data_IF_416242622688
#
_entry.id   IF_416242622688
#
_cell.length_a   1.000
_cell.length_b   1.000
_cell.length_c   1.000
_cell.angle_alpha   90.00
_cell.angle_beta   90.00
_cell.angle_gamma   90.00
#
_symmetry.space_group_name_H-M   'P 1'
#
loop_
_entity.id
_entity.type
_entity.pdbx_description
1 polymer ?
#
# COMPACT_ATOMS: atom_id res chain seq x y z
N UNK A 1 -3.67 -23.80 -81.37
CA UNK A 1 -4.31 -25.19 -81.11
C UNK A 1 -3.80 -25.99 -81.53
N UNK A 2 -3.49 -27.50 -81.45
CA UNK A 2 -2.54 -28.41 -81.37
C UNK A 2 -2.62 -28.89 -83.25
N UNK A 3 -1.54 -28.71 -83.71
CA UNK A 3 -1.51 -29.04 -85.44
C UNK A 3 -1.69 -27.53 -86.39
N UNK A 4 -2.07 -26.94 -85.38
CA UNK A 4 -1.68 -25.68 -86.16
C UNK A 4 -0.31 -24.97 -86.33
N UNK A 5 -0.10 -23.72 -87.70
CA UNK A 5 0.84 -23.26 -87.41
C UNK A 5 1.37 -21.44 -87.89
N UNK A 6 0.29 -21.11 -86.92
CA UNK A 6 -0.31 -19.68 -86.39
C UNK A 6 0.60 -19.01 -85.98
N UNK A 7 1.45 -19.58 -85.21
CA UNK A 7 2.36 -18.92 -84.30
C UNK A 7 4.29 -18.93 -85.02
N UNK A 8 3.96 -20.06 -85.49
CA UNK A 8 5.31 -20.07 -86.94
C UNK A 8 5.40 -21.68 -87.54
N UNK A 9 5.33 -21.17 -89.07
CA UNK A 9 5.12 -21.89 -89.84
C UNK A 9 6.34 -23.00 -90.16
N UNK A 10 5.83 -24.11 -90.89
CA UNK A 10 6.36 -25.38 -90.58
C UNK A 10 7.85 -24.91 -91.14
N UNK A 11 8.68 -25.25 -90.60
CA UNK A 11 10.09 -25.17 -91.13
C UNK A 11 10.68 -26.60 -90.96
N UNK A 12 11.71 -27.03 -92.18
CA UNK A 12 12.72 -27.92 -92.16
C UNK A 12 13.42 -28.03 -91.00
N UNK A 13 13.49 -29.49 -90.57
CA UNK A 13 14.96 -29.38 -89.27
C UNK A 13 15.65 -30.29 -89.88
N UNK A 14 15.31 -30.94 -91.16
CA UNK A 14 16.76 -32.20 -91.90
C UNK A 14 15.68 -33.56 -91.34
N UNK A 15 17.06 -34.03 -90.25
CA UNK A 15 16.67 -34.82 -89.89
C UNK A 15 17.13 -34.94 -88.30
N UNK A 16 16.86 -33.70 -87.56
CA UNK A 16 16.85 -33.54 -86.05
C UNK A 16 16.18 -33.98 -85.68
N UNK A 17 16.42 -34.21 -84.37
CA UNK A 17 15.45 -34.99 -83.19
C UNK A 17 15.21 -33.85 -82.13
N UNK A 18 15.90 -32.65 -82.16
CA UNK A 18 15.67 -31.33 -81.24
C UNK A 18 15.58 -29.53 -81.97
N UNK A 19 14.74 -29.20 -81.32
CA UNK A 19 15.20 -27.59 -82.25
C UNK A 19 14.76 -26.49 -81.32
N UNK A 20 15.51 -25.72 -80.84
CA UNK A 20 14.94 -24.11 -80.04
C UNK A 20 14.76 -23.51 -80.88
N UNK A 21 13.27 -23.18 -80.56
CA UNK A 21 12.99 -21.57 -81.56
C UNK A 21 12.80 -20.54 -81.03
N UNK A 22 13.69 -19.24 -81.44
CA UNK A 22 14.00 -18.07 -80.49
C UNK A 22 13.08 -17.09 -81.56
N UNK A 23 13.06 -15.57 -80.74
CA UNK A 23 12.45 -14.35 -81.56
C UNK A 23 10.62 -14.94 -81.29
N UNK A 24 9.66 -15.77 -80.76
CA UNK A 24 8.74 -15.82 -80.39
C UNK A 24 7.90 -14.65 -80.34
N UNK A 25 6.58 -14.67 -80.45
CA UNK A 25 6.20 -13.20 -79.90
C UNK A 25 4.64 -14.52 -79.00
N UNK A 26 4.74 -14.84 -78.27
CA UNK A 26 4.23 -15.46 -77.15
C UNK A 26 3.10 -14.58 -75.98
N UNK A 27 2.43 -14.98 -76.23
CA UNK A 27 0.88 -14.72 -75.05
C UNK A 27 1.29 -14.73 -73.74
N UNK A 28 1.06 -14.45 -72.93
CA UNK A 28 1.56 -14.56 -71.33
C UNK A 28 -0.41 -15.22 -70.62
N UNK A 29 -0.24 -16.49 -70.27
CA UNK A 29 -1.58 -17.43 -70.15
C UNK A 29 -2.07 -18.09 -70.99
N UNK A 30 -1.36 -18.17 -72.32
CA UNK A 30 -2.03 -18.81 -73.32
C UNK A 30 -0.82 -19.76 -73.72
N UNK A 31 -1.87 -20.89 -74.05
CA UNK A 31 -0.88 -22.51 -73.73
C UNK A 31 -0.65 -22.64 -75.67
N UNK A 32 0.46 -23.13 -75.86
CA UNK A 32 1.22 -23.36 -77.33
C UNK A 32 1.58 -25.09 -77.71
N UNK A 33 1.19 -24.82 -78.68
CA UNK A 33 1.60 -26.95 -79.19
C UNK A 33 2.52 -27.01 -79.75
N UNK A 34 3.57 -27.61 -79.58
CA UNK A 34 5.01 -28.13 -80.77
C UNK A 34 4.10 -29.33 -81.64
N UNK A 35 3.98 -28.79 -82.97
CA UNK A 35 3.57 -30.49 -83.34
C UNK A 35 4.84 -30.57 -84.73
N UNK A 36 5.04 -31.85 -85.04
CA UNK A 36 6.24 -32.50 -86.06
C UNK A 36 6.01 -33.30 -86.61
N UNK A 37 6.35 -32.78 -88.00
CA UNK A 37 5.41 -34.19 -88.90
C UNK A 37 6.91 -34.56 -89.44
N UNK A 38 6.81 -35.93 -89.88
CA UNK A 38 8.03 -36.58 -90.72
C UNK A 38 7.14 -36.72 -92.78
N UNK A 39 8.89 -36.60 -93.16
CA UNK A 39 8.41 -36.11 -94.74
C UNK A 39 9.23 -37.20 -95.52
N UNK A 40 9.18 -38.89 -96.37
CA UNK A 40 10.17 -39.51 -96.27
C UNK A 40 11.04 -38.55 -97.93
N UNK A 41 11.65 -39.81 -98.28
CA UNK A 41 13.03 -39.21 -99.56
C UNK A 41 11.81 -39.42 -100.64
N UNK A 42 10.20 -39.99 -100.80
CA UNK A 42 9.69 -39.98 -101.53
C UNK A 42 8.46 -38.73 -101.80
N UNK A 43 8.71 -37.80 -100.71
CA UNK A 43 7.91 -36.68 -100.59
C UNK A 43 6.74 -37.06 -99.61
N UNK A 44 6.08 -38.02 -98.85
CA UNK A 44 5.18 -38.86 -98.68
C UNK A 44 5.21 -38.23 -96.95
N UNK A 45 4.27 -37.12 -96.90
CA UNK A 45 3.97 -36.97 -95.58
C UNK A 45 3.05 -37.14 -94.27
N UNK A 46 3.77 -37.92 -93.12
CA UNK A 46 3.26 -38.37 -92.20
C UNK A 46 1.85 -37.47 -90.94
N UNK A 47 1.09 -37.92 -91.18
CA UNK A 47 0.37 -37.02 -90.15
C UNK A 47 1.63 -36.45 -88.97
N UNK A 48 0.73 -35.00 -88.62
CA UNK A 48 1.27 -34.12 -87.55
C UNK A 48 1.36 -34.59 -86.19
N UNK A 49 1.96 -35.02 -85.13
CA UNK A 49 2.17 -35.12 -83.63
C UNK A 49 2.35 -33.92 -83.07
N UNK A 50 1.52 -33.90 -82.34
CA UNK A 50 1.58 -32.23 -81.33
C UNK A 50 1.98 -32.62 -79.82
N UNK A 51 2.62 -31.48 -79.28
CA UNK A 51 3.01 -32.12 -77.95
C UNK A 51 1.70 -31.73 -77.38
N UNK A 52 1.57 -32.15 -75.27
CA UNK A 52 0.46 -32.21 -74.45
C UNK A 52 0.28 -30.41 -74.60
N UNK A 53 1.16 -29.81 -75.34
CA UNK A 53 1.42 -27.58 -74.84
C UNK A 53 1.60 -27.47 -73.92
N UNK A 54 2.13 -26.04 -74.06
CA UNK A 54 2.96 -25.70 -72.88
C UNK A 54 2.76 -24.42 -72.93
N UNK A 55 2.15 -23.59 -71.33
CA UNK A 55 1.36 -22.47 -71.09
C UNK A 55 2.60 -21.37 -70.54
N UNK A 56 2.07 -20.40 -71.30
CA UNK A 56 3.46 -19.37 -70.73
C UNK A 56 3.04 -18.66 -69.89
N UNK A 57 4.00 -18.38 -68.73
CA UNK A 57 3.36 -17.71 -67.57
C UNK A 57 5.00 -16.82 -67.12
N UNK A 58 4.89 -15.56 -67.48
CA UNK A 58 5.40 -14.31 -67.39
C UNK A 58 5.38 -13.40 -66.27
N UNK A 59 4.32 -14.25 -65.43
CA UNK A 59 4.04 -12.61 -64.23
C UNK A 59 4.97 -13.40 -63.02
N UNK A 60 5.50 -12.60 -62.34
CA UNK A 60 5.96 -12.83 -60.94
C UNK A 60 5.13 -13.08 -59.65
N UNK A 61 5.62 -14.61 -59.35
CA UNK A 61 4.75 -14.45 -57.52
C UNK A 61 4.91 -13.49 -56.50
N UNK A 62 4.21 -13.13 -55.63
CA UNK A 62 3.36 -12.46 -54.91
C UNK A 62 3.57 -13.16 -53.96
N UNK A 63 4.61 -12.32 -52.20
CA UNK A 63 4.81 -12.51 -51.03
C UNK A 63 3.42 -11.52 -50.70
N UNK A 64 2.15 -12.30 -49.59
CA UNK A 64 1.07 -11.13 -49.79
C UNK A 64 1.76 -10.91 -47.95
N UNK A 65 2.38 -11.82 -46.93
CA UNK A 65 2.67 -11.38 -45.50
C UNK A 65 3.75 -12.13 -45.11
N UNK A 66 4.34 -11.33 -44.23
CA UNK A 66 5.39 -12.30 -43.68
C UNK A 66 5.21 -11.90 -42.11
N UNK A 67 4.98 -12.92 -40.92
CA UNK A 67 5.24 -12.60 -39.59
C UNK A 67 6.62 -13.06 -38.91
N UNK A 68 7.21 -12.88 -37.87
CA UNK A 68 8.07 -13.16 -37.23
C UNK A 68 7.65 -13.44 -35.65
N UNK A 69 8.45 -14.16 -35.49
CA UNK A 69 8.30 -14.79 -33.94
C UNK A 69 7.00 -15.54 -33.75
N UNK A 70 6.02 -15.44 -34.57
CA UNK A 70 4.87 -16.34 -34.27
C UNK A 70 4.32 -16.54 -35.40
N UNK A 71 2.96 -17.47 -35.73
CA UNK A 71 2.61 -18.25 -37.32
C UNK A 71 1.54 -17.40 -37.46
N UNK A 72 1.30 -15.95 -37.04
CA UNK A 72 -0.34 -15.57 -37.20
C UNK A 72 -0.37 -14.09 -36.74
N UNK A 73 1.08 -13.45 -35.74
CA UNK A 73 1.11 -12.78 -35.20
C UNK A 73 2.41 -11.71 -35.61
N UNK A 74 2.23 -10.84 -35.82
CA UNK A 74 4.15 -10.35 -36.07
C UNK A 74 4.70 -9.41 -34.69
N UNK A 75 5.36 -9.86 -34.18
CA UNK A 75 5.93 -9.51 -32.59
C UNK A 75 6.95 -8.66 -33.52
N UNK A 76 7.69 -7.62 -32.49
CA UNK A 76 8.72 -6.66 -32.36
C UNK A 76 9.95 -7.30 -31.65
N UNK A 77 9.74 -8.15 -30.58
CA UNK A 77 10.29 -8.73 -29.77
C UNK A 77 10.27 -10.15 -29.75
N UNK A 78 11.41 -11.17 -29.56
CA UNK A 78 11.02 -12.55 -28.93
C UNK A 78 12.17 -12.53 -27.85
N UNK A 79 11.96 -13.82 -26.69
CA UNK A 79 12.68 -14.55 -25.77
C UNK A 79 13.43 -15.61 -26.33
N UNK A 80 14.42 -15.62 -27.55
CA UNK A 80 15.11 -16.19 -28.27
C UNK A 80 16.25 -15.63 -28.99
N UNK A 81 17.33 -16.38 -28.94
CA UNK A 81 18.69 -15.96 -29.31
C UNK A 81 19.02 -17.05 -30.17
N UNK A 82 18.72 -17.84 -30.12
CA UNK A 82 19.40 -19.15 -30.54
C UNK A 82 17.51 -19.84 -31.93
N UNK A 83 16.91 -19.06 -32.02
CA UNK A 83 16.25 -19.36 -32.87
C UNK A 83 15.06 -18.61 -33.07
N UNK A 84 14.10 -18.32 -33.99
CA UNK A 84 13.26 -17.17 -35.04
C UNK A 84 11.98 -18.23 -35.14
N UNK A 85 10.74 -18.05 -35.40
CA UNK A 85 9.92 -18.27 -36.23
C UNK A 85 9.59 -17.82 -37.34
N UNK A 86 9.11 -17.81 -38.50
CA UNK A 86 8.97 -17.13 -39.58
C UNK A 86 7.55 -18.17 -40.38
N UNK A 87 6.39 -17.38 -40.41
CA UNK A 87 5.34 -17.33 -41.20
C UNK A 87 4.87 -16.65 -42.39
N UNK A 88 4.77 -16.87 -44.02
CA UNK A 88 4.35 -16.48 -44.77
C UNK A 88 3.28 -16.44 -45.66
N UNK A 89 2.87 -15.87 -46.21
CA UNK A 89 1.55 -16.21 -47.63
C UNK A 89 2.40 -15.91 -48.91
N UNK A 90 2.26 -16.70 -50.07
CA UNK A 90 2.55 -16.06 -50.93
C UNK A 90 1.93 -17.01 -52.07
N UNK A 91 0.92 -16.07 -53.54
CA UNK A 91 0.39 -16.42 -54.39
C UNK A 91 1.18 -16.59 -55.67
N UNK A 92 0.51 -17.51 -56.65
CA UNK A 92 0.95 -16.90 -57.94
C UNK A 92 -0.61 -17.42 -58.94
N UNK A 93 -0.72 -16.72 -60.12
CA UNK A 93 -2.10 -16.65 -60.93
C UNK A 93 -1.72 -17.61 -62.44
N UNK A 94 -0.82 -17.85 -62.10
CA UNK A 94 -0.35 -18.22 -63.53
C UNK A 94 0.18 -20.07 -63.45
N UNK A 95 1.50 -20.07 -63.04
CA UNK A 95 1.79 -21.74 -62.72
C UNK A 95 1.92 -22.13 -61.42
N UNK A 96 1.38 -21.27 -60.93
CA UNK A 96 1.30 -21.82 -59.07
C UNK A 96 3.18 -21.95 -58.48
N UNK A 97 2.99 -21.39 -57.29
CA UNK A 97 4.09 -21.24 -56.46
C UNK A 97 5.00 -22.80 -56.11
N UNK A 98 6.33 -22.78 -57.48
CA UNK A 98 7.12 -24.01 -56.71
C UNK A 98 8.08 -24.09 -55.67
N UNK A 99 8.53 -23.19 -54.78
CA UNK A 99 9.18 -23.03 -53.74
C UNK A 99 9.42 -21.50 -52.98
N UNK A 100 9.59 -21.76 -52.02
CA UNK A 100 9.63 -20.51 -51.30
C UNK A 100 10.92 -20.30 -50.48
N UNK A 101 11.41 -18.87 -50.45
CA UNK A 101 13.39 -18.95 -49.75
C UNK A 101 13.31 -17.59 -48.99
N UNK A 102 13.63 -18.13 -47.46
CA UNK A 102 13.71 -16.81 -46.72
C UNK A 102 15.04 -17.03 -46.33
N UNK A 103 15.44 -15.48 -45.79
CA UNK A 103 16.76 -15.59 -45.18
C UNK A 103 16.90 -14.46 -43.89
N UNK A 104 17.99 -14.48 -43.44
CA UNK A 104 17.57 -13.62 -42.22
C UNK A 104 18.92 -12.15 -41.77
N UNK A 105 18.84 -11.14 -41.70
CA UNK A 105 20.21 -10.19 -41.88
C UNK A 105 19.66 -9.18 -40.51
N UNK A 106 21.05 -8.24 -40.50
CA UNK A 106 20.74 -7.10 -39.70
C UNK A 106 20.46 -5.91 -40.03
N UNK A 107 19.71 -5.66 -41.71
CA UNK A 107 19.18 -4.61 -42.47
C UNK A 107 17.86 -5.44 -43.41
N UNK A 108 16.97 -4.66 -43.86
CA UNK A 108 16.01 -5.09 -44.67
C UNK A 108 17.01 -5.95 -46.17
N UNK A 109 16.20 -6.88 -45.88
CA UNK A 109 17.20 -8.01 -47.41
C UNK A 109 18.32 -8.43 -47.26
N UNK A 110 18.85 -7.92 -46.20
CA UNK A 110 20.49 -8.71 -45.90
C UNK A 110 20.22 -10.20 -45.42
N UNK A 111 21.73 -10.78 -45.84
CA UNK A 111 21.62 -12.37 -45.92
C UNK A 111 22.92 -13.07 -44.82
N UNK A 112 23.19 -11.55 -44.03
CA UNK A 112 24.70 -11.71 -43.34
C UNK A 112 24.30 -12.78 -41.83
N UNK A 113 23.04 -13.00 -41.84
CA UNK A 113 22.96 -14.07 -40.73
C UNK A 113 22.39 -15.49 -41.14
N UNK A 114 21.75 -15.35 -42.10
CA UNK A 114 21.05 -17.17 -42.75
C UNK A 114 21.06 -16.54 -44.64
N UNK A 115 21.64 -17.18 -45.10
CA UNK A 115 21.65 -16.74 -46.70
C UNK A 115 20.35 -17.48 -47.27
N UNK A 116 19.84 -16.99 -48.21
CA UNK A 116 18.71 -17.35 -49.21
C UNK A 116 18.79 -19.25 -48.89
N UNK A 117 17.63 -19.61 -48.27
CA UNK A 117 17.79 -21.24 -47.75
C UNK A 117 15.98 -21.72 -47.98
N UNK A 118 16.20 -22.65 -48.74
CA UNK A 118 14.46 -22.61 -49.55
C UNK A 118 13.81 -23.91 -48.47
N UNK A 119 12.22 -23.06 -48.63
CA UNK A 119 11.52 -23.81 -47.32
C UNK A 119 10.80 -24.76 -48.18
N UNK A 120 10.55 -24.79 -49.97
CA UNK A 120 10.06 -25.77 -49.97
C UNK A 120 8.33 -25.13 -50.52
N UNK A 121 7.24 -25.73 -50.12
CA UNK A 121 6.40 -25.62 -50.00
C UNK A 121 5.58 -25.39 -48.91
N UNK A 122 6.24 -25.06 -47.68
CA UNK A 122 5.86 -24.54 -46.76
C UNK A 122 6.07 -23.33 -46.57
N UNK A 123 4.98 -22.84 -45.87
CA UNK A 123 4.63 -21.46 -45.46
C UNK A 123 4.86 -21.03 -44.14
N UNK A 124 5.95 -21.75 -43.39
CA UNK A 124 6.32 -21.47 -42.01
C UNK A 124 7.67 -22.11 -41.73
N UNK A 125 8.94 -22.04 -41.24
CA UNK A 125 9.51 -22.16 -40.72
C UNK A 125 10.38 -21.73 -39.34
N UNK A 126 10.80 -22.96 -38.59
CA UNK A 126 11.53 -22.39 -37.10
C UNK A 126 13.16 -22.61 -37.58
N UNK A 127 13.68 -21.41 -37.72
CA UNK A 127 14.99 -21.23 -38.09
C UNK A 127 15.82 -21.44 -36.84
N UNK A 128 16.83 -21.96 -36.57
CA UNK A 128 17.62 -22.92 -35.13
C UNK A 128 19.14 -22.82 -35.52
N UNK A 129 19.54 -22.89 -34.41
CA UNK A 129 21.42 -22.27 -34.51
C UNK A 129 21.72 -21.43 -34.70
N UNK A 130 21.06 -20.16 -34.42
CA UNK A 130 21.30 -18.66 -33.93
C UNK A 130 22.00 -18.63 -32.95
N UNK A 131 22.47 -17.70 -33.30
CA UNK A 131 23.69 -16.44 -32.48
C UNK A 131 23.31 -14.87 -32.57
N UNK A 132 21.94 -14.75 -32.01
CA UNK A 132 21.58 -13.67 -32.18
C UNK A 132 21.97 -12.68 -30.91
N UNK A 133 21.99 -11.31 -30.51
CA UNK A 133 22.50 -10.26 -29.64
C UNK A 133 21.58 -9.51 -29.18
N UNK A 134 21.54 -9.66 -27.49
CA UNK A 134 20.55 -8.83 -27.17
C UNK A 134 20.60 -7.78 -28.15
N UNK A 135 18.80 -6.60 -27.83
CA UNK A 135 18.61 -5.56 -27.00
C UNK A 135 19.36 -4.61 -28.29
N UNK A 136 20.29 -4.39 -28.78
CA UNK A 136 20.93 -3.86 -29.68
C UNK A 136 20.63 -3.73 -31.55
N UNK A 137 20.45 -4.82 -31.54
CA UNK A 137 20.26 -5.74 -33.11
C UNK A 137 19.13 -5.94 -33.61
N UNK A 138 18.05 -4.85 -34.37
CA UNK A 138 17.33 -5.73 -34.97
C UNK A 138 17.68 -6.68 -36.45
N UNK A 139 16.80 -7.69 -35.96
CA UNK A 139 16.95 -8.57 -37.26
C UNK A 139 16.02 -8.50 -38.30
N UNK A 140 15.98 -9.02 -39.51
CA UNK A 140 15.14 -8.50 -40.89
C UNK A 140 15.06 -10.18 -41.21
N UNK A 141 13.89 -10.40 -40.82
CA UNK A 141 13.48 -11.84 -41.88
C UNK A 141 13.16 -11.21 -43.56
N UNK A 142 13.85 -12.35 -44.62
CA UNK A 142 13.09 -11.73 -45.80
C UNK A 142 13.01 -12.80 -46.58
N UNK A 143 11.47 -12.76 -47.24
CA UNK A 143 11.14 -14.05 -47.87
C UNK A 143 10.89 -13.67 -49.72
N UNK A 144 11.13 -15.09 -50.95
CA UNK A 144 11.15 -14.33 -51.36
C UNK A 144 10.19 -16.14 -52.69
N UNK A 145 9.11 -16.23 -53.18
CA UNK A 145 8.89 -17.26 -53.83
C UNK A 145 9.38 -17.38 -55.33
N UNK A 146 9.57 -18.57 -56.36
CA UNK A 146 9.65 -19.05 -57.54
C UNK A 146 8.11 -19.90 -57.33
N UNK A 147 7.87 -19.25 -58.65
CA UNK A 147 6.80 -20.34 -59.58
C UNK A 147 7.20 -21.57 -60.06
N UNK A 148 6.34 -22.02 -61.03
CA UNK A 148 6.36 -23.11 -61.39
C UNK A 148 7.22 -23.04 -63.10
N UNK A 149 7.61 -21.54 -63.81
CA UNK A 149 7.93 -21.35 -64.70
C UNK A 149 8.85 -20.39 -64.72
N UNK A 150 9.70 -20.80 -63.25
CA UNK A 150 10.71 -19.79 -62.69
C UNK A 150 11.08 -18.39 -62.46
N UNK A 151 9.77 -17.83 -63.23
CA UNK A 151 9.37 -16.52 -62.61
C UNK A 151 10.22 -15.98 -60.76
N UNK A 152 10.23 -15.02 -60.20
CA UNK A 152 10.83 -14.75 -58.83
C UNK A 152 10.24 -13.28 -58.36
N UNK A 153 9.73 -13.64 -57.32
CA UNK A 153 9.01 -12.65 -56.37
C UNK A 153 9.69 -11.66 -56.42
N UNK A 154 9.14 -10.21 -55.93
CA UNK A 154 9.91 -9.44 -55.65
C UNK A 154 10.42 -9.71 -53.55
N UNK A 155 11.65 -9.78 -53.48
CA UNK A 155 12.09 -9.53 -51.81
C UNK A 155 11.00 -9.25 -51.07
N UNK A 156 10.14 -9.77 -49.95
CA UNK A 156 9.70 -9.03 -48.78
C UNK A 156 10.14 -9.06 -47.67
N UNK A 157 10.39 -8.02 -47.09
CA UNK A 157 11.11 -8.30 -45.76
C UNK A 157 10.01 -7.55 -44.97
N UNK A 158 10.20 -8.56 -43.43
CA UNK A 158 9.34 -7.90 -42.27
C UNK A 158 10.28 -6.21 -41.65
N UNK A 159 9.21 -5.97 -41.08
CA UNK A 159 9.98 -4.93 -40.41
C UNK A 159 11.04 -4.78 -39.09
N UNK A 160 10.97 -6.25 -39.06
CA UNK A 160 12.55 -6.69 -37.67
C UNK A 160 12.01 -6.93 -36.47
N UNK A 161 12.58 -7.94 -35.72
CA UNK A 161 12.67 -8.38 -34.31
C UNK A 161 14.05 -8.09 -34.01
N UNK A 162 13.53 -7.53 -32.33
CA UNK A 162 14.96 -7.84 -31.01
C UNK A 162 14.92 -8.79 -30.56
N UNK A 163 15.56 -9.53 -29.93
CA UNK A 163 16.03 -10.03 -29.32
C UNK A 163 15.87 -9.64 -27.89
N UNK A 164 15.31 -10.01 -26.29
CA UNK A 164 14.92 -9.66 -25.69
C UNK A 164 15.31 -10.98 -24.28
N UNK A 165 15.96 -11.02 -23.50
CA UNK A 165 16.46 -12.34 -22.59
C UNK A 165 16.10 -11.72 -21.42
N UNK A 166 16.15 -10.41 -21.18
CA UNK A 166 16.19 -9.40 -19.58
C UNK A 166 15.16 -9.63 -18.64
N UNK A 167 15.25 -10.04 -17.41
CA UNK A 167 13.88 -9.94 -16.65
C UNK A 167 13.58 -8.50 -16.81
N UNK A 168 12.67 -7.85 -16.45
CA UNK A 168 12.50 -6.40 -15.83
C UNK A 168 13.07 -6.25 -14.36
N UNK A 169 13.80 -4.98 -14.33
CA UNK A 169 14.31 -4.32 -13.36
C UNK A 169 12.91 -4.47 -12.11
N UNK A 170 13.24 -4.78 -10.96
CA UNK A 170 12.15 -4.92 -9.84
C UNK A 170 12.39 -3.70 -9.10
N UNK A 171 11.40 -3.30 -8.72
CA UNK A 171 10.80 -2.15 -8.06
C UNK A 171 10.60 -2.06 -6.36
N UNK A 172 10.11 -1.00 -6.05
CA UNK A 172 9.62 -0.69 -4.22
C UNK A 172 8.33 -1.03 -4.28
N UNK A 173 7.62 -1.57 -3.31
CA UNK A 173 6.14 -2.08 -2.92
C UNK A 173 6.00 -1.33 -1.52
N UNK A 174 4.72 -0.81 -1.54
CA UNK A 174 4.70 -0.04 0.20
C UNK A 174 3.09 -1.00 0.42
N UNK A 175 3.32 -1.11 1.76
CA UNK A 175 1.30 -1.30 2.44
C UNK A 175 0.65 0.25 2.68
N UNK A 176 -0.24 0.11 1.66
CA UNK A 176 -1.09 1.46 1.15
C UNK A 176 -1.07 2.33 -0.20
N UNK A 177 -1.49 3.47 -0.58
CA UNK A 177 -1.31 4.24 -1.77
C UNK A 177 -0.61 5.06 -1.71
N UNK A 178 -0.46 5.28 -0.22
CA UNK A 178 0.76 6.97 -0.74
C UNK A 178 1.90 6.83 0.66
N UNK A 179 1.63 6.07 1.37
CA UNK A 179 2.85 6.02 2.78
C UNK A 179 2.68 4.48 2.93
N UNK A 180 3.85 4.10 3.85
CA UNK A 180 3.90 2.83 3.94
C UNK A 180 3.48 2.61 5.24
N UNK A 181 2.22 1.60 5.28
CA UNK A 181 1.71 1.13 6.79
C UNK A 181 2.07 0.11 7.43
N UNK A 182 1.89 0.26 8.41
CA UNK A 182 1.89 -0.94 9.62
C UNK A 182 0.99 -1.65 9.97
N UNK A 183 0.22 -1.03 10.10
CA UNK A 183 -1.33 -1.68 10.43
C UNK A 183 -2.70 -0.81 9.07
N UNK A 184 -4.07 -2.20 9.76
CA UNK A 184 -4.75 -1.97 9.16
C UNK A 184 -6.19 -2.33 10.68
N UNK A 185 -7.25 -1.31 10.32
CA UNK A 185 -8.51 -1.07 11.08
C UNK A 185 -9.35 -2.06 10.18
N UNK A 186 -8.77 -2.67 8.84
CA UNK A 186 -9.85 -3.32 8.19
C UNK A 186 -9.56 -4.85 8.55
N UNK A 187 -10.52 -6.18 8.33
CA UNK A 187 -10.27 -6.93 8.45
C UNK A 187 -10.55 -7.32 6.61
N UNK A 188 -11.08 -6.95 5.86
CA UNK A 188 -11.44 -7.41 4.48
C UNK A 188 -10.77 -6.07 3.15
N UNK A 189 -10.09 -5.07 3.38
CA UNK A 189 -9.60 -4.31 2.99
C UNK A 189 -8.21 -4.32 2.93
N UNK A 190 -7.33 -4.56 1.92
CA UNK A 190 -5.87 -3.86 1.47
C UNK A 190 -5.85 -3.46 0.31
N UNK A 191 -4.64 -2.30 0.22
CA UNK A 191 -4.28 -1.46 -0.62
C UNK A 191 -2.77 -1.42 -0.56
N UNK A 192 -2.38 -1.56 -1.78
CA UNK A 192 -0.96 -1.01 -2.24
C UNK A 192 -0.04 -0.50 -3.07
N UNK A 193 0.97 0.24 -3.15
CA UNK A 193 1.46 1.12 -4.36
C UNK A 193 2.74 0.16 -4.83
N UNK A 194 3.12 0.75 -5.84
CA UNK A 194 4.67 0.11 -6.28
C UNK A 194 4.96 0.97 -7.32
N UNK A 195 6.43 1.35 -7.21
CA UNK A 195 7.51 2.14 -8.40
C UNK A 195 9.01 1.67 -8.58
N UNK A 196 8.96 1.95 -10.06
CA UNK A 196 10.43 1.80 -10.55
C UNK A 196 10.49 0.68 -10.98
N UNK A 197 9.71 -0.35 -11.39
CA UNK A 197 9.85 -0.70 -12.10
C UNK A 197 10.05 -0.23 -13.61
N UNK A 198 11.02 -1.65 -14.41
CA UNK A 198 11.20 -0.85 -15.30
C UNK A 198 12.15 -2.04 -16.38
N UNK A 199 11.81 -2.07 -18.03
CA UNK A 199 12.63 -3.08 -18.80
C UNK A 199 12.90 -2.08 -19.82
N UNK A 200 14.27 -2.28 -20.17
CA UNK A 200 14.63 -1.66 -21.36
C UNK A 200 14.81 -1.59 -22.90
N UNK A 201 14.52 -3.02 -22.66
CA UNK A 201 14.33 -3.62 -24.37
C UNK A 201 12.65 -3.54 -24.99
N UNK A 202 12.12 -4.54 -24.27
CA UNK A 202 10.59 -4.57 -24.69
C UNK A 202 9.58 -4.19 -23.86
N UNK A 203 10.29 -3.37 -22.66
CA UNK A 203 9.38 -2.45 -21.57
C UNK A 203 8.71 -3.69 -20.90
N UNK A 204 7.57 -2.75 -20.09
CA UNK A 204 6.60 -4.06 -19.17
C UNK A 204 5.53 -3.92 -19.97
N UNK A 205 4.67 -4.98 -19.96
CA UNK A 205 3.89 -5.30 -20.60
C UNK A 205 2.75 -5.35 -19.43
N UNK A 206 2.75 -5.96 -18.43
CA UNK A 206 1.41 -5.92 -17.20
C UNK A 206 2.58 -6.23 -15.97
N UNK A 207 1.84 -6.17 -14.93
CA UNK A 207 2.11 -6.69 -13.46
C UNK A 207 1.17 -7.60 -12.75
N UNK A 208 1.90 -8.33 -12.10
CA UNK A 208 1.23 -9.47 -11.37
C UNK A 208 1.04 -9.49 -10.06
N UNK A 209 0.09 -9.41 -9.33
CA UNK A 209 0.05 -8.98 -7.94
C UNK A 209 -0.35 -10.14 -7.33
N UNK A 210 -0.22 -10.52 -5.68
CA UNK A 210 -0.29 -11.81 -4.81
C UNK A 210 -0.48 -10.89 -3.55
N UNK A 211 -1.41 -11.93 -2.58
CA UNK A 211 -1.38 -11.86 -1.19
C UNK A 211 -0.62 -12.61 -0.45
N UNK A 212 -0.26 -12.67 1.04
CA UNK A 212 0.38 -13.67 1.48
C UNK A 212 0.32 -13.85 2.73
N UNK A 213 0.34 -15.20 3.89
CA UNK A 213 1.04 -15.07 5.10
C UNK A 213 2.47 -14.79 5.40
N UNK A 214 3.18 -15.04 4.03
CA UNK A 214 4.70 -14.74 4.44
C UNK A 214 4.93 -14.04 3.03
N UNK A 215 5.95 -13.47 3.23
CA UNK A 215 6.64 -12.68 2.22
C UNK A 215 7.05 -13.95 0.62
N UNK A 216 6.48 -12.95 -0.34
CA UNK A 216 5.84 -13.80 -1.65
C UNK A 216 5.02 -14.61 -1.88
N UNK A 217 4.37 -15.33 -0.65
CA UNK A 217 3.09 -16.00 -0.54
C UNK A 217 2.23 -15.23 -1.19
N UNK A 218 1.01 -16.23 -2.31
CA UNK A 218 -0.36 -16.18 -2.84
C UNK A 218 -1.07 -17.19 -2.38
N UNK A 219 -1.27 -17.15 -0.73
CA UNK A 219 -2.18 -17.99 -0.15
C UNK A 219 -3.50 -17.20 0.38
N UNK A 220 -3.47 -16.13 0.41
CA UNK A 220 -4.61 -15.39 0.43
C UNK A 220 -5.11 -15.17 -0.49
N UNK A 221 -4.67 -14.01 -1.62
CA UNK A 221 -5.23 -14.44 -3.49
C UNK A 221 -3.92 -14.64 -3.99
N UNK A 222 -4.20 -15.46 -5.21
CA UNK A 222 -3.47 -15.82 -6.14
C UNK A 222 -2.94 -14.90 -7.14
N UNK A 223 -2.11 -14.87 -7.93
CA UNK A 223 -0.63 -13.75 -8.91
C UNK A 223 -2.32 -13.63 -9.83
N UNK A 224 -2.40 -12.39 -9.84
CA UNK A 224 -3.60 -11.43 -10.40
C UNK A 224 -3.02 -10.70 -11.32
N UNK A 225 -3.22 -10.54 -12.61
CA UNK A 225 -2.94 -9.66 -13.70
C UNK A 225 -4.01 -8.47 -13.61
N UNK A 226 -2.95 -7.45 -13.40
CA UNK A 226 -3.10 -5.95 -13.04
C UNK A 226 -2.84 -4.76 -13.74
N UNK A 227 -3.25 -5.39 -15.17
CA UNK A 227 -1.96 -4.55 -16.20
C UNK A 227 -1.06 -3.37 -16.08
N UNK A 228 -0.88 -2.23 -16.45
CA UNK A 228 0.03 -1.30 -16.17
C UNK A 228 0.07 -0.95 -15.02
N UNK A 229 -1.52 -0.99 -14.10
CA UNK A 229 -1.39 -0.10 -12.85
C UNK A 229 -0.09 -0.29 -11.85
N UNK A 230 -0.44 1.08 -11.24
CA UNK A 230 1.10 1.28 -10.11
C UNK A 230 0.26 1.22 -8.74
N UNK A 231 -1.23 0.68 -8.58
CA UNK A 231 -1.60 0.45 -7.37
C UNK A 231 -2.96 -0.15 -7.36
N UNK A 232 -3.23 -0.79 -6.45
CA UNK A 232 -4.13 -1.98 -6.64
C UNK A 232 -5.20 -1.94 -5.06
N UNK A 233 -6.55 -1.48 -4.90
CA UNK A 233 -6.99 -1.70 -3.40
C UNK A 233 -7.98 -3.46 -3.79
N UNK A 234 -7.93 -4.15 -2.84
CA UNK A 234 -8.43 -5.55 -2.93
C UNK A 234 -9.58 -5.45 -1.83
N UNK A 235 -10.65 -5.88 -2.11
CA UNK A 235 -11.64 -5.92 -1.32
C UNK A 235 -11.88 -7.31 -1.09
N UNK A 236 -13.27 -7.47 -0.30
CA UNK A 236 -13.99 -9.03 -0.09
C UNK A 236 -12.28 -9.95 0.55
N UNK A 237 -11.89 -9.16 1.04
CA UNK A 237 -10.96 -10.49 2.02
C UNK A 237 -11.54 -11.01 3.35
N UNK A 238 -10.82 -12.17 3.75
CA UNK A 238 -11.53 -12.52 5.52
C UNK A 238 -10.20 -12.42 5.72
N UNK A 239 -9.41 -10.96 6.35
CA UNK A 239 -8.42 -11.21 7.54
C UNK A 239 -8.49 -11.80 8.85
N UNK A 240 -7.75 -12.05 9.28
CA UNK A 240 -7.68 -12.23 10.67
C UNK A 240 -6.94 -11.17 11.51
N UNK A 241 -7.63 -10.38 12.67
CA UNK A 241 -6.86 -9.71 13.72
C UNK A 241 -5.87 -10.45 14.28
N UNK A 242 -4.70 -9.59 14.29
CA UNK A 242 -3.51 -9.45 14.74
C UNK A 242 -2.37 -10.27 13.63
N UNK A 243 -2.76 -10.59 12.65
CA UNK A 243 -2.21 -11.61 11.61
C UNK A 243 -1.01 -10.65 10.25
N UNK A 244 0.05 -10.69 10.29
CA UNK A 244 0.45 -9.64 8.98
C UNK A 244 0.34 -10.60 8.04
N UNK A 245 0.02 -9.45 6.65
CA UNK A 245 -0.42 -10.03 5.61
C UNK A 245 0.70 -9.55 4.38
N UNK A 246 1.45 -9.58 3.56
CA UNK A 246 2.45 -9.43 2.90
C UNK A 246 1.67 -9.22 1.56
N UNK A 247 2.13 -7.93 0.75
CA UNK A 247 1.53 -7.63 -0.59
C UNK A 247 2.74 -7.78 -1.42
N UNK A 248 2.48 -8.82 -2.62
CA UNK A 248 3.79 -8.42 -3.78
C UNK A 248 3.60 -8.80 -5.42
N UNK A 249 4.28 -8.08 -5.59
CA UNK A 249 4.62 -7.35 -7.08
C UNK A 249 5.32 -8.04 -7.93
N UNK A 250 5.39 -8.72 -8.83
CA UNK A 250 6.26 -9.05 -10.30
C UNK A 250 5.80 -8.28 -11.57
N UNK A 251 6.87 -7.99 -12.05
CA UNK A 251 6.49 -7.20 -13.87
C UNK A 251 7.03 -8.23 -14.81
N UNK A 252 5.88 -8.17 -15.65
CA UNK A 252 6.27 -8.91 -16.93
C UNK A 252 6.48 -8.12 -17.94
N UNK A 253 7.51 -8.76 -19.10
CA UNK A 253 7.46 -7.47 -20.11
C UNK A 253 7.05 -8.03 -21.05
N UNK A 254 6.89 -7.60 -22.40
CA UNK A 254 6.18 -8.13 -23.36
C UNK A 254 6.35 -9.66 -24.21
N UNK A 255 8.02 -10.23 -24.03
CA UNK A 255 7.97 -11.73 -24.26
C UNK A 255 7.88 -12.14 -23.01
N UNK A 256 7.30 -12.01 -22.08
CA UNK A 256 6.99 -12.59 -21.04
C UNK A 256 8.94 -13.24 -19.84
N UNK A 257 9.36 -12.35 -19.98
CA UNK A 257 10.29 -12.70 -18.96
C UNK A 257 9.60 -11.95 -17.65
N UNK A 258 10.14 -12.47 -16.42
CA UNK A 258 9.57 -12.24 -15.29
C UNK A 258 10.65 -11.47 -14.12
N UNK A 259 10.07 -10.42 -13.74
CA UNK A 259 11.06 -9.62 -12.70
C UNK A 259 11.34 -10.53 -11.57
N UNK A 260 12.13 -10.28 -10.36
CA UNK A 260 12.06 -10.64 -8.92
C UNK A 260 11.07 -10.37 -8.70
N UNK A 261 10.50 -10.89 -8.05
CA UNK A 261 8.97 -10.45 -7.05
C UNK A 261 9.15 -9.49 -5.84
N UNK A 262 9.10 -8.43 -5.94
CA UNK A 262 8.69 -7.88 -4.43
C UNK A 262 7.96 -7.80 -3.66
N UNK A 263 8.25 -7.68 -2.67
CA UNK A 263 7.24 -7.75 -1.13
C UNK A 263 7.59 -6.66 -0.49
N UNK A 264 5.99 -6.10 0.11
CA UNK A 264 5.89 -5.24 1.56
C UNK A 264 6.71 -5.41 2.76
N UNK A 265 6.90 -4.62 3.71
CA UNK A 265 7.78 -5.31 4.74
C UNK A 265 6.59 -6.00 5.65
N UNK A 266 4.75 -6.07 5.31
CA UNK A 266 3.59 -6.39 5.93
C UNK A 266 2.99 -5.57 6.62
N UNK A 267 1.84 -5.65 6.77
CA UNK A 267 0.68 -4.82 7.38
C UNK A 267 -0.47 -5.99 8.30
N UNK A 268 -0.16 -5.75 9.40
CA UNK A 268 -1.05 -6.84 10.38
C UNK A 268 -2.31 -5.81 10.62
N UNK A 269 -3.28 -6.30 10.46
CA UNK A 269 -4.38 -6.68 10.61
C UNK A 269 -5.14 -6.48 12.11
N UNK A 270 -5.58 -4.95 12.77
CA UNK A 270 -6.52 -4.68 14.08
C UNK A 270 -7.51 -3.71 14.30
N UNK A 271 -8.59 -4.75 14.53
CA UNK A 271 -9.66 -4.72 14.48
C UNK A 271 -10.22 -4.76 15.91
N UNK A 272 -9.24 -5.09 17.03
CA UNK A 272 -10.03 -5.01 18.31
C UNK A 272 -9.80 -2.99 19.17
N UNK A 273 -10.44 -2.87 19.97
CA UNK A 273 -10.41 -1.68 20.10
C UNK A 273 -9.47 -1.88 21.49
N UNK A 274 -9.19 -0.95 22.29
CA UNK A 274 -7.84 -0.90 23.46
C UNK A 274 -8.74 -1.86 24.70
N UNK A 275 -8.29 -2.31 25.06
CA UNK A 275 -8.46 -2.61 26.22
C UNK A 275 -8.59 -1.44 27.27
N UNK A 276 -9.44 -1.42 28.65
CA UNK A 276 -9.73 -0.21 29.46
C UNK A 276 -9.23 -0.51 30.42
N UNK A 277 -8.58 0.87 31.19
CA UNK A 277 -7.77 1.32 32.30
C UNK A 277 -9.00 1.61 33.30
N UNK A 278 -8.07 2.40 34.26
CA UNK A 278 -8.76 2.89 35.69
C UNK A 278 -8.64 4.80 34.80
N UNK A 279 -9.28 5.54 35.69
CA UNK A 279 -9.61 6.33 35.91
C UNK A 279 -9.65 7.28 37.46
N UNK A 280 -8.60 8.20 38.09
CA UNK A 280 -8.74 8.59 39.30
C UNK A 280 -8.87 9.87 39.02
N UNK A 281 -9.80 10.68 39.92
CA UNK A 281 -9.04 12.40 40.11
C UNK A 281 -8.03 12.96 41.28
N UNK A 282 -7.26 13.29 40.35
CA UNK A 282 -6.10 13.97 41.23
C UNK A 282 -4.80 13.69 40.07
N UNK A 283 -3.32 13.81 40.44
CA UNK A 283 -2.24 13.43 39.62
C UNK A 283 -1.63 11.91 40.31
N UNK A 284 -1.72 11.76 41.40
CA UNK A 284 -1.28 10.99 42.38
C UNK A 284 -1.56 9.73 43.32
N UNK A 285 -2.80 10.54 43.51
CA UNK A 285 -4.14 9.60 44.08
C UNK A 285 -5.16 9.97 44.09
N UNK A 286 -6.50 8.82 44.05
CA UNK A 286 -7.65 9.63 43.97
C UNK A 286 -8.18 9.89 45.06
N UNK A 287 -8.98 11.59 44.29
CA UNK A 287 -9.19 12.89 45.37
C UNK A 287 -10.83 12.23 45.60
N UNK A 288 -11.61 12.83 46.40
CA UNK A 288 -12.86 12.58 46.35
C UNK A 288 -13.53 13.93 46.66
N UNK A 289 -12.10 15.12 46.75
CA UNK A 289 -12.85 16.23 47.17
C UNK A 289 -11.88 17.56 46.73
N UNK A 290 -12.33 18.62 46.08
CA UNK A 290 -11.67 19.24 45.64
C UNK A 290 -12.10 20.87 46.05
N UNK A 291 -11.42 22.09 46.47
CA UNK A 291 -11.51 23.57 46.90
C UNK A 291 -11.61 24.25 45.80
N UNK A 292 -11.25 23.93 44.33
CA UNK A 292 -10.86 24.57 43.16
C UNK A 292 -12.68 24.71 42.66
N UNK A 293 -12.79 25.74 42.12
CA UNK A 293 -14.19 25.65 41.13
C UNK A 293 -13.72 25.81 39.54
N UNK A 294 -12.28 26.13 39.47
CA UNK A 294 -11.63 26.22 38.19
C UNK A 294 -11.01 25.25 37.71
N UNK A 295 -10.64 24.25 38.21
CA UNK A 295 -9.46 23.55 38.04
C UNK A 295 -9.68 22.07 38.88
N UNK A 296 -9.44 21.06 37.47
CA UNK A 296 -9.55 19.37 37.89
C UNK A 296 -8.19 19.06 37.64
N UNK A 297 -7.27 17.85 38.69
CA UNK A 297 -6.34 17.68 38.10
C UNK A 297 -7.12 16.06 37.86
N UNK A 298 -6.55 15.16 36.69
CA UNK A 298 -7.03 13.77 36.27
C UNK A 298 -6.02 12.98 36.19
N UNK A 299 -6.04 11.83 36.31
CA UNK A 299 -4.56 10.46 36.02
C UNK A 299 -5.56 9.54 35.50
N UNK A 300 -4.66 8.82 34.90
CA UNK A 300 -5.13 7.43 34.10
C UNK A 300 -3.99 6.44 34.33
N UNK A 301 -4.51 5.05 34.14
CA UNK A 301 -3.45 3.76 33.53
C UNK A 301 -4.20 2.32 33.13
N UNK A 302 -3.49 1.91 32.94
CA UNK A 302 -3.91 0.21 32.85
C UNK A 302 -4.54 -0.14 31.38
N UNK A 303 -4.59 1.25 30.55
CA UNK A 303 -5.43 0.75 29.24
C UNK A 303 -3.88 0.19 28.18
N UNK A 304 -4.48 -0.55 27.57
CA UNK A 304 -3.66 -1.47 26.59
C UNK A 304 -4.35 -2.02 25.29
N UNK A 305 -3.33 -1.94 24.41
CA UNK A 305 -3.79 -2.60 23.26
C UNK A 305 -2.29 -2.87 22.65
N UNK A 306 -2.21 -4.28 22.14
CA UNK A 306 -0.98 -5.39 22.13
C UNK A 306 -0.79 -5.57 20.60
N UNK A 307 -1.23 -4.97 19.60
CA UNK A 307 -1.46 -4.78 18.20
C UNK A 307 -0.95 -4.05 17.71
N UNK A 308 -1.33 -2.79 17.40
CA UNK A 308 -1.23 -1.02 17.03
C UNK A 308 -0.90 -0.36 18.03
N UNK A 309 -0.90 -0.71 19.30
CA UNK A 309 -0.71 0.27 20.45
C UNK A 309 -1.82 0.94 20.60
N UNK A 310 -1.62 2.12 21.60
CA UNK A 310 -2.35 3.26 21.84
C UNK A 310 -1.61 4.85 21.43
N UNK A 311 -2.76 5.25 20.15
CA UNK A 311 -2.19 6.65 19.75
C UNK A 311 -2.06 7.65 20.36
N UNK A 312 -3.07 7.57 20.98
CA UNK A 312 -3.78 8.48 21.49
C UNK A 312 -4.94 8.29 23.01
N UNK A 313 -5.27 9.49 23.67
CA UNK A 313 -6.21 9.17 24.58
C UNK A 313 -6.84 10.67 24.36
N UNK A 314 -8.26 10.39 24.66
CA UNK A 314 -9.80 11.55 24.37
C UNK A 314 -10.10 11.50 25.84
N UNK A 315 -10.17 12.95 26.32
CA UNK A 315 -10.90 13.83 27.70
C UNK A 315 -12.37 14.23 27.37
N UNK A 316 -13.08 13.76 28.42
CA UNK A 316 -14.07 14.69 28.61
C UNK A 316 -14.31 14.89 30.25
N UNK A 317 -14.70 16.02 30.90
CA UNK A 317 -15.92 16.09 31.78
C UNK A 317 -17.27 16.57 31.99
N UNK A 318 -17.63 15.62 32.65
CA UNK A 318 -19.36 16.34 33.20
C UNK A 318 -19.27 15.63 34.25
N UNK A 319 -21.12 16.23 34.39
CA UNK A 319 -21.65 16.20 35.99
C UNK A 319 -22.30 14.92 35.93
N UNK A 320 -22.35 13.88 35.42
CA UNK A 320 -22.46 12.43 35.05
C UNK A 320 -21.20 11.52 34.73
N UNK A 321 -21.49 10.53 34.52
CA UNK A 321 -19.77 9.44 34.30
C UNK A 321 -20.16 9.43 32.73
N UNK A 322 -19.24 9.66 32.05
CA UNK A 322 -19.28 9.09 30.43
C UNK A 322 -20.06 10.76 29.65
N UNK A 323 -20.37 11.53 30.58
CA UNK A 323 -21.15 12.86 29.97
C UNK A 323 -19.64 14.02 29.63
N UNK A 324 -20.04 14.43 29.00
CA UNK A 324 -19.27 15.80 28.26
C UNK A 324 -19.87 17.20 28.37
N UNK A 325 -20.48 17.70 29.27
CA UNK A 325 -21.47 18.67 29.42
C UNK A 325 -20.53 19.70 30.19
N UNK A 326 -19.29 19.55 30.47
CA UNK A 326 -18.74 20.59 30.84
C UNK A 326 -17.22 20.76 30.40
N UNK A 327 -16.89 19.80 29.84
CA UNK A 327 -15.42 19.89 28.78
C UNK A 327 -15.93 18.75 27.51
N UNK A 328 -16.06 19.15 26.61
CA UNK A 328 -16.45 18.36 25.49
C UNK A 328 -14.71 17.40 25.25
N UNK A 329 -15.83 15.88 24.36
CA UNK A 329 -14.23 15.51 24.37
C UNK A 329 -12.87 16.31 23.61
N UNK A 330 -11.63 16.09 24.65
CA UNK A 330 -10.51 16.47 23.84
C UNK A 330 -9.23 15.44 23.47
N UNK A 331 -8.36 15.69 22.79
CA UNK A 331 -7.48 14.75 22.86
C UNK A 331 -6.36 14.94 23.30
N UNK A 332 -5.35 14.07 24.20
CA UNK A 332 -4.16 14.12 24.70
C UNK A 332 -3.18 13.45 24.44
N UNK A 333 -3.08 13.34 23.18
CA UNK A 333 -1.87 12.45 22.37
C UNK A 333 -1.65 11.34 23.75
N UNK A 334 -0.35 10.98 23.94
CA UNK A 334 -0.17 9.87 24.84
C UNK A 334 -0.33 10.27 26.44
N UNK A 335 -0.62 11.46 26.49
CA UNK A 335 -0.13 11.77 28.34
C UNK A 335 -1.48 10.84 28.94
N UNK A 336 -0.46 10.82 30.72
CA UNK A 336 -1.46 9.86 31.13
C UNK A 336 -2.10 10.59 32.49
N UNK A 337 -2.11 12.01 32.33
CA UNK A 337 -1.81 12.64 33.32
C UNK A 337 -2.38 14.23 32.84
N UNK A 338 -3.20 14.95 33.65
CA UNK A 338 -3.56 16.56 32.85
C UNK A 338 -4.13 17.02 34.56
N UNK A 339 -3.90 18.31 33.67
CA UNK A 339 -4.37 19.26 34.67
C UNK A 339 -5.16 20.50 33.95
N UNK A 340 -6.31 20.51 33.98
CA UNK A 340 -7.55 21.21 33.39
C UNK A 340 -8.11 22.51 33.77
N UNK A 341 -7.89 23.37 32.93
CA UNK A 341 -8.12 24.97 33.81
C UNK A 341 -8.89 25.77 32.76
N UNK A 342 -9.84 26.45 33.52
CA UNK A 342 -10.70 27.36 32.77
C UNK A 342 -11.91 26.54 33.09
N UNK A 343 -11.79 26.16 33.85
CA UNK A 343 -13.42 25.49 33.82
C UNK A 343 -14.37 26.00 34.75
N UNK A 344 -15.60 25.45 34.75
CA UNK A 344 -16.73 26.61 35.57
C UNK A 344 -17.01 25.69 36.45
N UNK A 345 -17.00 25.23 37.52
CA UNK A 345 -17.48 24.28 38.35
C UNK A 345 -18.12 24.83 39.18
N UNK A 346 -19.61 24.45 40.08
CA UNK A 346 -20.36 24.91 40.72
C UNK A 346 -20.09 24.22 42.17
N UNK A 347 -19.71 24.88 43.16
CA UNK A 347 -19.92 24.60 44.74
C UNK A 347 -20.95 23.34 45.35
N UNK A 348 -20.49 22.72 46.03
CA UNK A 348 -21.11 21.47 46.05
C UNK A 348 -21.99 20.05 44.59
N UNK A 349 -20.94 20.54 43.62
CA UNK A 349 -21.22 19.76 42.27
C UNK A 349 -20.42 18.79 42.31
N UNK A 350 -20.56 17.85 42.00
CA UNK A 350 -20.01 16.27 41.22
C UNK A 350 -19.04 16.15 39.77
N UNK A 351 -18.51 16.01 40.02
CA UNK A 351 -17.88 15.94 38.68
C UNK A 351 -16.81 14.59 37.95
N UNK A 352 -17.17 14.29 37.02
CA UNK A 352 -16.88 12.56 36.38
C UNK A 352 -15.68 13.48 35.57
N UNK A 353 -14.40 12.87 35.32
CA UNK A 353 -13.35 12.48 34.23
C UNK A 353 -13.61 11.39 33.88
N UNK A 354 -13.65 11.53 32.64
CA UNK A 354 -14.34 10.42 31.50
C UNK A 354 -12.79 10.18 30.56
N UNK A 355 -12.16 8.80 30.16
CA UNK A 355 -11.04 8.93 29.36
C UNK A 355 -11.53 7.62 28.28
N UNK A 356 -11.18 7.50 27.18
CA UNK A 356 -11.18 7.23 25.89
C UNK A 356 -10.04 6.77 25.33
N UNK A 357 -9.53 5.57 25.27
CA UNK A 357 -7.75 5.27 24.41
C UNK A 357 -8.58 4.94 23.19
N UNK A 358 -7.34 5.65 21.75
CA UNK A 358 -7.25 5.63 20.65
C UNK A 358 -5.81 4.63 20.04
N UNK A 359 -5.94 3.22 19.45
CA UNK A 359 -5.33 2.77 19.07
C UNK A 359 -4.55 3.57 17.76
N UNK A 360 -3.44 3.06 16.78
CA UNK A 360 -3.14 3.82 15.75
C UNK A 360 -3.95 2.98 14.50
N UNK A 361 -4.51 2.48 14.42
CA UNK A 361 -5.79 2.53 13.36
C UNK A 361 -7.05 3.22 13.79
N UNK A 362 -7.36 3.87 15.03
CA UNK A 362 -8.36 4.32 14.98
C UNK A 362 -9.96 3.45 15.70
N UNK A 363 -9.67 2.15 16.27
CA UNK A 363 -10.47 1.75 17.39
C UNK A 363 -10.22 2.04 18.39
N UNK A 364 -11.38 2.44 18.79
CA UNK A 364 -11.48 3.21 20.13
C UNK A 364 -12.36 2.47 21.50
N UNK A 365 -11.29 2.43 22.28
CA UNK A 365 -12.05 1.71 23.45
C UNK A 365 -13.25 2.32 24.27
N UNK A 366 -13.58 1.74 25.26
CA UNK A 366 -14.94 1.80 26.07
C UNK A 366 -14.73 3.05 27.24
N UNK A 367 -15.58 3.72 27.05
CA UNK A 367 -15.45 5.13 28.44
C UNK A 367 -14.77 4.66 29.91
N UNK A 368 -14.18 5.03 30.30
CA UNK A 368 -14.25 5.12 31.83
C UNK A 368 -14.13 6.31 31.96
N UNK A 369 -14.43 6.40 33.35
CA UNK A 369 -15.12 7.41 34.23
C UNK A 369 -14.33 7.49 35.42
N UNK A 370 -13.91 8.54 36.48
CA UNK A 370 -13.27 8.64 37.22
C UNK A 370 -15.06 7.88 38.47
N UNK A 371 -14.74 7.87 39.55
CA UNK A 371 -15.59 7.44 40.54
C UNK A 371 -16.54 9.14 41.25
N UNK A 372 -15.89 9.93 40.68
CA UNK A 372 -16.08 11.57 40.73
C UNK A 372 -15.02 12.07 42.03
N UNK A 373 -15.52 13.38 41.55
CA UNK A 373 -14.06 14.72 42.67
C UNK A 373 -15.50 15.47 42.96
N UNK A 374 -16.10 16.08 44.48
CA UNK A 374 -17.04 17.18 44.52
C UNK A 374 -16.59 18.13 44.83
N UNK A 375 -16.82 19.49 44.48
CA UNK A 375 -16.06 20.86 45.24
C UNK A 375 -16.53 21.37 46.19
N UNK A 376 -15.65 21.13 46.96
CA UNK A 376 -16.19 22.18 48.53
C UNK A 376 -15.32 23.64 48.14
N UNK A 377 -15.59 24.31 48.18
CA UNK A 377 -15.34 26.00 48.07
C UNK A 377 -15.67 26.78 49.38
N UNK A 378 -16.07 26.28 50.35
CA UNK A 378 -16.69 26.96 51.49
C UNK A 378 -15.54 26.51 52.62
N UNK A 379 -14.90 27.14 53.02
CA UNK A 379 -14.49 27.60 54.55
C UNK A 379 -14.46 27.09 55.64
N UNK A 380 -14.13 26.05 56.42
CA UNK A 380 -15.00 25.38 57.33
C UNK A 380 -14.67 26.86 58.82
N UNK A 381 -15.48 26.85 59.50
CA UNK A 381 -15.77 27.74 60.73
C UNK A 381 -15.36 27.08 61.87
N UNK A 382 -14.70 28.55 62.69
CA UNK A 382 -14.23 27.48 64.31
C UNK A 382 -16.07 28.89 65.05
N UNK A 383 -16.46 27.35 65.65
CA UNK A 383 -17.38 28.05 65.91
C UNK A 383 -17.71 28.11 67.94
N UNK A 384 -16.69 27.57 68.52
CA UNK A 384 -16.51 28.32 69.80
C UNK A 384 -14.79 27.89 69.71
N UNK A 385 -14.08 29.09 70.87
CA UNK A 385 -13.18 28.83 71.34
C UNK A 385 -13.17 28.95 73.05
N UNK A 386 -12.40 28.56 73.82
CA UNK A 386 -12.53 28.70 74.98
C UNK A 386 -11.38 28.83 75.72
N UNK A 387 -10.47 30.02 76.15
CA UNK A 387 -9.46 30.12 77.03
C UNK A 387 -9.27 29.01 78.62
N UNK A 388 -8.73 28.57 78.90
CA UNK A 388 -8.39 28.34 80.46
C UNK A 388 -9.18 27.14 81.12
N UNK A 389 -10.25 27.09 80.83
CA UNK A 389 -11.52 25.80 81.44
C UNK A 389 -12.09 25.74 80.21
N UNK A 390 -12.54 24.32 80.24
CA UNK A 390 -13.42 22.94 79.47
C UNK A 390 -15.08 23.76 79.05
N UNK A 391 -15.22 24.81 79.59
CA UNK A 391 -16.87 25.33 79.11
C UNK A 391 -17.38 26.72 79.52
N UNK A 392 -16.18 27.49 80.02
CA UNK A 392 -16.35 28.72 79.99
C UNK A 392 -14.84 29.55 79.87
N UNK A 393 -15.20 30.78 78.99
CA UNK A 393 -13.70 31.79 78.27
C UNK A 393 -13.22 32.61 79.68
N UNK A 394 -11.90 32.16 80.23
CA UNK A 394 -12.03 33.18 81.86
C UNK A 394 -10.39 34.17 80.78
N UNK A 395 -11.01 35.43 81.03
CA UNK A 395 -10.10 36.50 81.25
C UNK A 395 -8.16 36.40 82.18
N UNK A 396 -8.07 35.06 83.01
CA UNK A 396 -7.25 35.31 83.80
C UNK A 396 -6.54 33.80 83.52
N UNK A 397 -5.32 33.30 84.03
CA UNK A 397 -4.90 32.42 84.45
C UNK A 397 -3.87 32.20 85.57
N UNK A 398 -3.77 31.59 86.32
CA UNK A 398 -3.00 31.56 87.27
C UNK A 398 -1.34 30.45 87.33
N UNK A 399 -1.58 29.99 85.81
CA UNK A 399 0.03 29.25 85.60
C UNK A 399 0.71 30.06 84.70
N UNK A 400 1.60 29.71 84.63
CA UNK A 400 2.69 30.59 83.81
C UNK A 400 3.72 29.67 82.63
N UNK A 401 3.19 28.11 82.89
CA UNK A 401 3.42 26.82 82.06
C UNK A 401 2.76 25.80 81.68
N UNK A 402 1.54 26.07 81.52
CA UNK A 402 0.76 25.74 81.09
C UNK A 402 -0.79 26.24 80.85
N UNK A 403 -1.75 26.02 79.76
CA UNK A 403 -2.77 26.30 79.00
C UNK A 403 -3.73 25.67 78.72
N UNK A 404 -4.84 25.82 78.90
CA UNK A 404 -5.71 24.35 78.47
C UNK A 404 -6.40 25.51 77.22
N UNK A 405 -6.79 24.93 76.01
CA UNK A 405 -7.59 25.44 75.47
C UNK A 405 -8.69 24.50 74.58
N UNK A 406 -9.82 24.88 74.20
CA UNK A 406 -10.73 23.90 74.39
C UNK A 406 -11.27 24.47 73.01
N UNK A 407 -11.98 24.08 71.67
CA UNK A 407 -12.34 24.76 70.61
C UNK A 407 -13.51 23.72 69.59
N UNK A 408 -14.74 24.06 68.52
CA UNK A 408 -15.52 23.68 68.30
C UNK A 408 -15.76 24.15 66.92
N UNK A 409 -15.46 23.54 65.52
CA UNK A 409 -15.23 23.80 64.38
C UNK A 409 -16.58 22.81 63.56
N UNK A 410 -16.89 23.36 62.88
CA UNK A 410 -17.82 22.85 61.87
C UNK A 410 -17.34 22.73 60.41
N UNK A 411 -18.12 21.93 59.52
CA UNK A 411 -17.49 21.89 57.80
C UNK A 411 -18.90 21.20 57.86
N UNK A 412 -19.45 21.96 56.74
CA UNK A 412 -21.15 21.41 55.89
C UNK A 412 -20.82 20.60 54.77
N UNK A 413 -19.84 20.58 54.29
CA UNK A 413 -19.56 19.43 53.10
C UNK A 413 -18.14 18.71 53.08
N UNK A 414 -17.31 18.76 53.18
CA UNK A 414 -15.77 18.02 53.13
C UNK A 414 -15.67 17.47 54.36
N UNK A 415 -15.97 18.01 55.10
CA UNK A 415 -15.56 17.86 56.95
C UNK A 415 -14.49 17.94 57.28
N UNK A 416 -13.93 18.60 58.37
CA UNK A 416 -12.69 18.89 58.94
C UNK A 416 -11.86 17.57 59.21
N UNK A 417 -10.06 17.97 58.49
CA UNK A 417 -9.71 16.82 58.47
C UNK A 417 -8.30 17.37 59.73
N UNK A 418 -7.83 18.28 60.06
CA UNK A 418 -7.52 19.00 60.99
C UNK A 418 -7.47 19.80 61.53
N UNK A 419 -6.93 20.43 63.29
CA UNK A 419 -7.17 21.81 63.07
C UNK A 419 -6.05 22.04 63.81
N UNK A 420 -5.53 23.60 63.75
CA UNK A 420 -4.30 24.00 64.04
C UNK A 420 -4.31 25.06 65.14
N UNK A 421 -3.42 24.98 66.52
CA UNK A 421 -3.79 26.51 67.04
C UNK A 421 -2.42 26.57 67.49
N UNK A 422 -2.15 28.12 67.71
CA UNK A 422 -0.90 29.22 68.06
C UNK A 422 -1.17 30.48 69.20
N UNK A 423 -0.52 30.11 70.04
CA UNK A 423 -0.26 31.40 71.03
C UNK A 423 0.53 32.66 71.04
N UNK A 424 0.19 33.71 70.98
CA UNK A 424 1.05 34.44 70.89
C UNK A 424 0.79 36.31 71.40
N UNK A 425 1.49 37.30 71.66
CA UNK A 425 1.26 38.89 72.47
C UNK A 425 0.01 39.39 71.67
N UNK A 426 -0.11 39.32 70.63
CA UNK A 426 -1.15 40.00 69.81
C UNK A 426 -2.05 38.95 69.31
N UNK A 427 -3.34 39.44 68.54
CA UNK A 427 -3.99 38.96 67.89
C UNK A 427 -3.62 38.20 66.55
N UNK A 428 -3.60 36.69 66.36
CA UNK A 428 -3.06 36.28 65.22
C UNK A 428 -1.59 36.07 65.49
N UNK A 429 -1.01 36.20 66.60
CA UNK A 429 0.90 36.27 66.78
C UNK A 429 1.13 35.13 67.52
N UNK A 430 2.14 34.23 66.73
CA UNK A 430 2.32 33.01 67.03
C UNK A 430 4.16 32.70 68.18
N UNK A 431 3.74 34.27 68.96
CA UNK A 431 5.56 34.50 69.12
C UNK A 431 5.79 33.73 70.79
N UNK A 432 4.27 32.99 71.08
CA UNK A 432 4.55 32.04 72.32
C UNK A 432 4.42 30.88 72.05
N UNK A 433 3.89 30.50 70.72
CA UNK A 433 3.48 29.08 70.37
C UNK A 433 3.24 28.88 68.95
N UNK A 434 4.02 28.83 68.21
CA UNK A 434 3.53 28.70 66.71
C UNK A 434 2.70 27.57 66.57
N UNK A 435 2.04 28.13 64.98
CA UNK A 435 1.05 26.84 64.40
C UNK A 435 1.13 25.42 64.55
N UNK A 436 0.82 24.74 65.45
CA UNK A 436 0.81 23.31 66.21
C UNK A 436 -0.32 22.38 65.45
N UNK A 437 -0.55 21.10 64.88
CA UNK A 437 -1.53 20.75 64.70
C UNK A 437 -2.22 19.32 65.63
N UNK A 438 -3.30 19.23 65.62
CA UNK A 438 -4.25 18.56 66.87
C UNK A 438 -4.68 17.28 66.10
N UNK A 439 -4.54 17.11 64.78
CA UNK A 439 -5.56 16.54 63.93
C UNK A 439 -7.11 16.65 64.29
N UNK A 440 -7.90 15.98 64.42
CA UNK A 440 -9.40 16.11 64.79
C UNK A 440 -9.80 16.43 66.26
N UNK A 441 -8.70 16.58 67.12
CA UNK A 441 -9.19 16.79 68.75
C UNK A 441 -9.40 18.60 68.31
N UNK A 442 -10.24 18.70 69.57
CA UNK A 442 -11.14 19.94 69.67
C UNK A 442 -10.41 20.53 70.91
N UNK A 443 -9.58 19.57 71.78
CA UNK A 443 -9.11 20.38 72.96
C UNK A 443 -7.52 19.86 73.10
N UNK A 444 -6.84 20.59 73.97
CA UNK A 444 -5.22 20.48 74.10
C UNK A 444 -4.87 21.42 75.86
N UNK A 445 -3.64 20.47 76.12
CA UNK A 445 -3.20 21.43 77.38
C UNK A 445 -1.82 21.68 76.65
N UNK A 446 -1.22 23.22 76.51
CA UNK A 446 -0.03 23.68 76.35
C UNK A 446 0.39 23.33 77.81
N UNK A 447 1.77 22.66 77.11
CA UNK A 447 2.79 22.56 78.89
C UNK A 447 4.12 22.81 78.36
N UNK A 448 4.82 23.35 79.77
CA UNK A 448 6.26 23.77 79.49
C UNK A 448 6.30 25.30 78.81
N UNK A 449 4.94 26.04 79.37
CA UNK A 449 5.06 27.46 78.20
C UNK A 449 6.32 28.22 79.19
N UNK A 450 6.87 29.58 78.92
CA UNK A 450 6.96 30.68 80.02
C UNK A 450 6.63 31.82 79.87
N UNK A 451 5.50 31.98 80.25
CA UNK A 451 4.10 33.51 80.07
C UNK A 451 4.71 33.95 80.93
N UNK A 452 4.52 35.46 80.39
CA UNK A 452 5.18 36.51 81.49
C UNK A 452 4.08 37.08 82.25
N UNK A 453 4.01 37.31 83.45
CA UNK A 453 2.91 37.79 84.51
C UNK A 453 2.85 39.33 84.13
N UNK A 454 1.05 39.36 83.98
CA UNK A 454 0.93 40.60 83.34
C UNK A 454 0.87 40.91 82.01
N UNK A 455 1.19 40.02 81.18
CA UNK A 455 1.01 40.23 79.45
C UNK A 455 -0.29 39.18 78.95
N UNK A 456 -0.85 39.66 78.37
CA UNK A 456 -2.44 39.46 77.70
C UNK A 456 -1.72 38.51 76.35
N UNK A 457 -2.18 37.44 76.58
CA UNK A 457 -2.29 35.88 75.59
C UNK A 457 -2.87 35.73 74.51
N UNK A 458 -3.01 35.80 73.35
CA UNK A 458 -3.98 35.74 72.09
C UNK A 458 -4.06 34.21 71.71
N UNK A 459 -4.99 33.32 71.71
CA UNK A 459 -5.24 31.98 71.43
C UNK A 459 -5.77 32.26 70.11
N UNK A 460 -5.09 31.38 68.93
CA UNK A 460 -5.80 31.54 66.90
C UNK A 460 -5.84 30.23 67.48
N UNK A 461 -6.90 29.83 66.85
CA UNK A 461 -7.37 28.37 66.04
C UNK A 461 -7.65 28.50 64.63
N UNK A 462 -7.46 27.69 63.93
CA UNK A 462 -7.60 27.40 62.46
C UNK A 462 -8.46 26.06 62.14
N UNK A 463 -9.27 25.41 61.44
CA UNK A 463 -9.19 24.32 61.00
C UNK A 463 -8.77 23.90 59.29
N UNK A 464 -8.64 23.18 59.21
CA UNK A 464 -8.26 22.68 57.45
C UNK A 464 -9.32 21.57 57.10
N UNK A 465 -10.06 21.72 56.35
CA UNK A 465 -11.17 20.59 55.46
C UNK A 465 -10.37 19.94 54.93
N UNK A 466 -11.32 18.77 54.24
CA UNK A 466 -10.94 17.37 53.46
C UNK A 466 -9.99 18.12 51.58
N UNK A 467 -11.07 18.99 51.40
CA UNK A 467 -10.88 19.37 50.27
C UNK A 467 -9.58 20.75 50.60
N UNK A 468 -9.27 21.00 51.55
CA UNK A 468 -8.15 22.23 51.18
C UNK A 468 -8.44 23.57 51.69
N UNK A 469 -9.55 24.08 52.07
CA UNK A 469 -9.83 25.21 52.41
C UNK A 469 -9.65 25.47 53.69
N UNK A 470 -9.53 26.74 54.49
CA UNK A 470 -8.83 26.99 55.76
C UNK A 470 -9.83 28.09 56.13
N UNK A 471 -10.12 27.89 57.74
CA UNK A 471 -11.09 28.39 58.70
C UNK A 471 -10.29 30.10 58.94
N UNK A 472 -10.75 31.19 58.41
CA UNK A 472 -9.87 32.67 58.65
C UNK A 472 -9.75 32.97 60.28
#
# INVERSE_FOLDING_TARGET
>A
VAGSNNILPWIDLDTATASTQTGLSLVNGSTYFGSIKAVDAAGNVAAAVSSNGITVDADDPVITSLFEADLIIDWDYQASDTSIILAWTGTDAGSGVANYEYALGTHPDSTNIISWTSAGLSTNTTVTGLSLTEGTVTYYSSVRVTDAAGNLSQKYSGDGIIVDLTVPLAGTIIDGLTTDLSYTGSNSVLSTSWQGFSDAISGIDFYEYAIGLAAGGADISDWINIALDSAVTTTALNLSHANTYYQSVRALDLVSNVSQVVTSNGITVDVSAPETGIVVDGLTSDLYWTNSTTVLDLSWSGFQDTTSGIANYQLAIGTVAGSNNVLPWVSLDTATTTTRTGLSLVNGGTYYGSIKAVDAVGNVAATVSSNGITVDADDPVITSLFEANLLTDWDYQGSDSSFIIVWSGSDDASGIIYYEYALGTTSGATDAVTWTSTATTTADTLTGLSLTEGTTYYLSVRATDVAGNMSS
#
